data_IF_119079725103
#
_entry.id   IF_119079725103
#
_cell.length_a   1.000
_cell.length_b   1.000
_cell.length_c   1.000
_cell.angle_alpha   90.00
_cell.angle_beta   90.00
_cell.angle_gamma   90.00
#
_symmetry.space_group_name_H-M   'P 1'
#
loop_
_entity.id
_entity.type
_entity.pdbx_description
1 polymer ?
#
# COMPACT_ATOMS: atom_id res chain seq x y z
N UNK A 1 -55.41 -16.24 -16.17
CA UNK A 1 -54.31 -15.85 -15.32
C UNK A 1 -53.05 -15.54 -16.50
N UNK A 2 -53.07 -15.01 -16.68
CA UNK A 2 -51.80 -14.27 -17.42
C UNK A 2 -50.31 -14.32 -17.05
N UNK A 3 -49.65 -15.24 -17.74
CA UNK A 3 -48.65 -15.25 -17.78
C UNK A 3 -47.83 -14.03 -18.00
N UNK A 4 -47.38 -13.06 -16.69
CA UNK A 4 -46.89 -11.98 -16.88
C UNK A 4 -45.29 -11.87 -17.59
N UNK A 5 -45.00 -12.30 -18.00
CA UNK A 5 -43.72 -12.05 -18.90
C UNK A 5 -43.01 -11.08 -17.97
N UNK A 6 -41.88 -11.98 -17.20
CA UNK A 6 -40.49 -11.00 -16.39
C UNK A 6 -39.98 -10.54 -17.69
N UNK A 7 -39.72 -9.23 -17.67
CA UNK A 7 -38.77 -8.39 -18.76
C UNK A 7 -37.30 -8.98 -18.65
N UNK A 8 -36.60 -9.90 -18.96
CA UNK A 8 -35.96 -10.64 -18.85
C UNK A 8 -34.62 -9.59 -18.87
N UNK A 9 -33.75 -9.27 -18.14
CA UNK A 9 -33.17 -7.77 -18.61
C UNK A 9 -31.59 -8.62 -19.37
N UNK A 10 -31.42 -7.96 -20.23
CA UNK A 10 -29.91 -8.48 -21.32
C UNK A 10 -28.97 -8.32 -20.21
N UNK A 11 -28.13 -9.54 -21.17
CA UNK A 11 -26.68 -10.25 -20.18
C UNK A 11 -25.73 -9.14 -20.04
N UNK A 12 -25.51 -7.98 -20.96
CA UNK A 12 -24.98 -7.11 -20.72
C UNK A 12 -25.24 -5.85 -20.04
N UNK A 13 -26.50 -5.98 -19.63
CA UNK A 13 -27.00 -4.61 -18.69
C UNK A 13 -27.22 -5.44 -17.41
N UNK A 14 -26.85 -6.47 -17.19
CA UNK A 14 -26.77 -7.48 -15.93
C UNK A 14 -25.45 -7.02 -15.26
N UNK A 15 -24.52 -7.36 -16.56
CA UNK A 15 -22.48 -7.24 -15.85
C UNK A 15 -23.11 -5.83 -15.83
N UNK A 16 -23.23 -5.10 -16.33
CA UNK A 16 -22.97 -3.50 -16.46
C UNK A 16 -23.41 -3.42 -14.74
N UNK A 17 -24.43 -3.11 -14.27
CA UNK A 17 -25.20 -2.94 -13.08
C UNK A 17 -24.18 -4.23 -11.64
N UNK A 18 -24.13 -5.32 -12.11
CA UNK A 18 -23.35 -5.65 -11.22
C UNK A 18 -22.16 -5.02 -10.96
N UNK A 19 -20.98 -4.67 -11.88
CA UNK A 19 -19.85 -4.04 -11.99
C UNK A 19 -19.96 -2.99 -11.43
N UNK A 20 -21.02 -2.02 -10.98
CA UNK A 20 -21.35 -0.71 -9.79
C UNK A 20 -21.71 -1.30 -8.88
N UNK A 21 -21.97 -2.58 -8.44
CA UNK A 21 -21.82 -2.86 -6.70
C UNK A 21 -21.13 -2.79 -6.11
N UNK A 22 -20.79 -3.07 -5.24
CA UNK A 22 -20.20 -3.14 -3.67
C UNK A 22 -19.68 -5.17 -3.73
N UNK A 23 -18.30 -4.97 -3.92
CA UNK A 23 -18.22 -6.44 -3.49
C UNK A 23 -18.92 -7.28 -3.05
N UNK A 24 -19.24 -7.15 -1.39
CA UNK A 24 -19.98 -7.45 -0.77
C UNK A 24 -21.10 -7.82 -1.06
N UNK A 25 -22.10 -7.39 -1.61
CA UNK A 25 -23.53 -7.26 -2.84
C UNK A 25 -23.15 -8.56 -3.64
N UNK A 26 -22.26 -8.49 -4.40
CA UNK A 26 -21.93 -9.10 -5.34
C UNK A 26 -21.95 -10.62 -5.44
N UNK A 27 -20.52 -11.19 -3.71
CA UNK A 27 -20.80 -11.90 -3.04
C UNK A 27 -22.06 -12.17 -2.75
N UNK A 28 -23.42 -11.55 -2.31
CA UNK A 28 -24.60 -12.31 -2.11
C UNK A 28 -25.25 -12.87 -3.05
N UNK A 29 -24.87 -11.91 -4.10
CA UNK A 29 -25.34 -11.98 -5.56
C UNK A 29 -25.27 -13.53 -6.33
N UNK A 30 -24.40 -13.84 -5.95
CA UNK A 30 -23.71 -15.51 -6.35
C UNK A 30 -24.83 -16.26 -5.80
N UNK A 31 -25.69 -16.36 -4.69
CA UNK A 31 -26.57 -16.98 -4.35
C UNK A 31 -27.58 -16.91 -4.85
N UNK A 32 -28.01 -16.13 -5.78
CA UNK A 32 -29.59 -16.17 -6.75
C UNK A 32 -29.65 -17.17 -7.50
N UNK A 33 -28.55 -17.03 -8.65
CA UNK A 33 -28.78 -17.81 -9.40
C UNK A 33 -26.94 -18.46 -10.07
N UNK A 34 -27.33 -19.50 -10.94
CA UNK A 34 -26.04 -20.12 -11.13
C UNK A 34 -25.25 -19.47 -12.23
N UNK A 35 -26.00 -18.68 -13.13
CA UNK A 35 -25.30 -18.02 -14.08
C UNK A 35 -24.81 -16.72 -13.38
N UNK A 36 -25.53 -16.21 -12.62
CA UNK A 36 -25.23 -14.81 -12.03
C UNK A 36 -23.70 -15.28 -11.03
N UNK A 37 -23.54 -16.41 -10.40
CA UNK A 37 -22.67 -16.99 -9.98
C UNK A 37 -21.21 -17.13 -10.51
N UNK A 38 -21.73 -17.90 -11.94
CA UNK A 38 -20.99 -18.17 -12.71
C UNK A 38 -20.12 -16.88 -13.68
N UNK A 39 -20.59 -15.86 -13.85
CA UNK A 39 -20.94 -14.93 -14.79
C UNK A 39 -19.67 -13.74 -13.59
N UNK A 40 -19.69 -13.68 -12.22
CA UNK A 40 -19.60 -12.46 -11.50
C UNK A 40 -17.84 -13.46 -10.61
N UNK A 41 -17.49 -14.58 -11.23
CA UNK A 41 -16.52 -15.33 -10.65
C UNK A 41 -15.81 -15.27 -12.29
N UNK A 42 -16.47 -14.85 -13.27
CA UNK A 42 -14.90 -15.12 -14.53
C UNK A 42 -13.88 -14.13 -14.68
N UNK A 43 -12.83 -14.38 -14.92
CA UNK A 43 -11.84 -13.92 -15.10
C UNK A 43 -11.72 -12.13 -16.09
N UNK A 44 -12.39 -12.32 -16.92
CA UNK A 44 -13.40 -11.03 -17.57
C UNK A 44 -14.12 -9.75 -16.66
N UNK A 45 -15.17 -10.72 -15.93
CA UNK A 45 -15.76 -9.78 -14.64
C UNK A 45 -14.45 -9.19 -13.94
N UNK A 46 -13.96 -10.02 -13.16
CA UNK A 46 -13.23 -9.97 -12.20
C UNK A 46 -11.81 -8.88 -12.38
N UNK A 47 -11.44 -8.63 -13.67
CA UNK A 47 -10.58 -7.87 -14.56
C UNK A 47 -11.40 -6.19 -14.62
N UNK A 48 -12.68 -6.54 -15.38
CA UNK A 48 -13.82 -5.25 -15.07
C UNK A 48 -13.89 -4.41 -13.67
N UNK A 49 -14.30 -5.53 -13.10
CA UNK A 49 -14.28 -5.17 -11.91
C UNK A 49 -13.30 -4.08 -11.07
N UNK A 50 -12.33 -5.20 -11.05
CA UNK A 50 -11.06 -4.18 -10.77
C UNK A 50 -11.03 -2.82 -11.30
N UNK A 51 -10.91 -2.67 -12.53
CA UNK A 51 -10.85 -0.98 -13.27
C UNK A 51 -11.68 -0.21 -12.99
N UNK A 52 -13.02 -0.79 -12.33
CA UNK A 52 -14.29 -0.14 -12.00
C UNK A 52 -13.64 0.23 -10.36
N UNK A 53 -13.57 -0.61 -9.57
CA UNK A 53 -13.17 -0.43 -8.32
C UNK A 53 -12.06 0.37 -7.97
N UNK A 54 -11.05 0.47 -9.05
CA UNK A 54 -9.77 2.16 -9.20
C UNK A 54 -10.60 3.03 -8.99
N UNK A 55 -11.63 3.18 -9.79
CA UNK A 55 -12.43 4.75 -9.42
C UNK A 55 -12.95 4.88 -7.98
N UNK A 56 -12.79 4.36 -7.04
CA UNK A 56 -13.37 4.33 -5.69
C UNK A 56 -12.42 3.97 -4.77
N UNK A 57 -11.15 4.33 -4.88
CA UNK A 57 -9.67 3.65 -3.54
C UNK A 57 -10.36 4.44 -1.99
N UNK A 58 -10.03 3.52 -1.36
CA UNK A 58 -9.69 3.83 0.09
C UNK A 58 -8.67 3.79 0.79
N UNK A 59 -8.65 4.21 2.09
CA UNK A 59 -7.33 4.03 3.21
C UNK A 59 -7.80 3.20 3.98
N UNK A 60 -7.13 1.83 3.70
CA UNK A 60 -7.26 0.64 4.44
C UNK A 60 -6.99 1.01 5.86
N UNK A 61 -7.35 1.11 6.95
CA UNK A 61 -6.83 1.67 8.33
C UNK A 61 -6.43 0.24 9.07
N UNK A 62 -5.35 -0.43 9.92
CA UNK A 62 -5.48 -1.54 10.31
C UNK A 62 -5.14 -0.76 12.39
N UNK A 63 -6.10 -1.00 12.42
CA UNK A 63 -5.71 -1.15 14.31
C UNK A 63 -5.38 -2.44 14.57
N UNK A 64 -4.29 -2.77 15.32
CA UNK A 64 -3.67 -3.37 16.17
C UNK A 64 -4.44 -3.65 17.60
N UNK A 65 -5.24 -4.34 17.95
CA UNK A 65 -5.85 -4.86 19.15
C UNK A 65 -4.68 -5.93 20.12
N UNK A 66 -5.28 -6.50 21.07
CA UNK A 66 -4.41 -7.22 21.97
C UNK A 66 -4.80 -8.86 21.42
N UNK A 67 -5.69 -9.20 20.60
CA UNK A 67 -5.42 -10.44 19.64
C UNK A 67 -5.59 -10.17 18.54
N UNK A 68 -6.32 -9.04 17.79
CA UNK A 68 -6.68 -8.99 16.58
C UNK A 68 -6.49 -8.14 15.61
N UNK A 69 -5.85 -7.73 14.83
CA UNK A 69 -5.81 -6.71 13.73
C UNK A 69 -7.63 -6.32 12.82
N UNK A 70 -7.90 -5.26 13.40
CA UNK A 70 -9.44 -4.70 13.13
C UNK A 70 -8.69 -3.71 11.76
N UNK A 71 -9.62 -3.93 10.65
CA UNK A 71 -9.29 -3.37 9.30
C UNK A 71 -10.60 -2.20 9.31
N UNK A 72 -10.60 -1.06 8.98
CA UNK A 72 -11.77 -0.04 8.73
C UNK A 72 -11.09 0.60 7.88
N UNK A 73 -12.26 0.16 6.36
CA UNK A 73 -12.15 0.81 5.46
C UNK A 73 -12.78 2.56 4.94
N UNK A 74 -12.04 3.88 4.70
CA UNK A 74 -12.20 4.56 4.65
C UNK A 74 -12.01 5.53 3.28
N UNK A 75 -12.84 5.91 2.60
CA UNK A 75 -12.90 6.22 1.41
C UNK A 75 -12.32 7.74 1.51
N UNK A 76 -11.67 7.39 0.54
CA UNK A 76 -10.42 9.01 -0.03
C UNK A 76 -11.60 9.55 -0.20
N UNK A 77 -12.53 10.08 -1.10
CA UNK A 77 -13.76 10.89 -1.40
C UNK A 77 -14.92 10.72 -0.38
N UNK A 78 -15.35 11.44 0.13
CA UNK A 78 -16.27 11.78 1.09
C UNK A 78 -16.85 13.63 1.04
N UNK A 79 -17.65 13.39 1.15
CA UNK A 79 -18.38 14.87 0.74
C UNK A 79 -18.72 15.64 2.47
N UNK A 80 -18.58 14.66 3.55
CA UNK A 80 -18.93 14.99 4.75
C UNK A 80 -17.98 15.46 5.41
N UNK A 81 -17.70 16.04 6.51
CA UNK A 81 -16.42 16.13 6.83
C UNK A 81 -16.53 14.93 8.37
N UNK A 82 -17.49 14.40 8.46
CA UNK A 82 -17.62 12.82 9.76
C UNK A 82 -17.92 11.75 8.71
N UNK A 83 -17.70 10.78 8.82
CA UNK A 83 -17.53 9.66 8.17
C UNK A 83 -17.52 8.67 9.39
N UNK A 84 -18.53 7.40 9.09
CA UNK A 84 -18.57 6.40 10.15
C UNK A 84 -18.05 5.15 9.53
N UNK A 85 -16.88 5.01 9.83
CA UNK A 85 -16.01 3.66 9.06
C UNK A 85 -16.74 2.33 9.09
N UNK A 86 -16.97 1.55 7.69
CA UNK A 86 -17.27 0.29 7.70
C UNK A 86 -15.76 -0.79 8.36
N UNK A 87 -16.18 -1.93 9.22
CA UNK A 87 -15.10 -2.50 9.76
C UNK A 87 -15.33 -3.96 8.56
N UNK A 88 -14.23 -4.28 8.15
CA UNK A 88 -14.10 -5.01 6.95
C UNK A 88 -13.80 -6.70 7.65
N UNK A 89 -13.41 -6.54 8.72
CA UNK A 89 -12.66 -7.62 9.14
C UNK A 89 -11.67 -7.84 10.26
N UNK A 90 -11.56 -8.69 10.79
CA UNK A 90 -10.13 -8.68 12.01
C UNK A 90 -9.76 -10.19 11.16
N UNK A 91 -8.03 -9.92 11.20
CA UNK A 91 -6.68 -11.03 10.80
C UNK A 91 -6.62 -11.02 12.13
N UNK A 92 -6.00 -12.43 12.89
CA UNK A 92 -5.09 -12.63 14.10
C UNK A 92 -3.91 -12.21 13.70
N UNK A 93 -3.73 -11.18 15.11
CA UNK A 93 -2.59 -9.96 14.74
C UNK A 93 -1.13 -10.95 14.91
N UNK A 94 -0.72 -12.27 15.31
CA UNK A 94 0.42 -13.57 14.50
C UNK A 94 0.55 -13.14 13.02
N UNK A 95 -0.29 -12.51 12.48
CA UNK A 95 0.20 -12.12 10.76
C UNK A 95 0.75 -10.76 10.59
N UNK A 96 0.24 -9.99 11.48
CA UNK A 96 0.95 -8.36 10.98
C UNK A 96 2.48 -8.48 11.98
N UNK A 97 2.74 -9.79 12.60
CA UNK A 97 4.42 -9.98 13.49
C UNK A 97 5.28 -9.04 13.04
N UNK A 98 5.63 -8.12 12.80
CA UNK A 98 6.86 -6.83 12.25
C UNK A 98 6.45 -6.08 13.38
N UNK A 99 7.17 -5.83 14.67
CA UNK A 99 7.86 -4.64 15.51
C UNK A 99 8.73 -3.41 14.49
N UNK A 100 9.07 -3.78 13.03
CA UNK A 100 9.69 -2.43 12.45
C UNK A 100 8.64 -2.06 11.62
N UNK A 101 8.92 -0.55 11.02
CA UNK A 101 7.90 0.36 10.63
C UNK A 101 7.73 -0.25 9.26
N UNK A 102 7.73 -1.45 8.89
CA UNK A 102 7.51 -1.68 7.57
C UNK A 102 6.18 -0.95 6.53
N UNK A 103 6.24 -0.15 6.02
CA UNK A 103 5.34 0.47 4.92
C UNK A 103 5.02 -0.93 3.79
N UNK A 104 3.74 -1.79 4.12
CA UNK A 104 3.07 -2.37 3.37
C UNK A 104 2.27 -1.48 1.97
N UNK A 105 2.28 -2.14 0.98
CA UNK A 105 0.94 -1.70 -0.05
C UNK A 105 -0.22 -2.44 -0.36
N UNK A 106 -1.20 -1.67 -0.31
CA UNK A 106 -2.18 -2.77 -1.51
C UNK A 106 -1.97 -2.55 -2.58
N UNK A 107 -1.83 -3.70 -3.63
CA UNK A 107 -1.71 -3.36 -4.94
C UNK A 107 -2.93 -4.50 -5.24
N UNK A 108 -3.67 -3.68 -6.38
CA UNK A 108 -5.10 -4.27 -7.05
C UNK A 108 -5.98 -5.23 -5.53
N UNK A 109 -5.52 -4.48 -4.39
CA UNK A 109 -6.86 -5.50 -3.38
C UNK A 109 -6.11 -6.19 -3.00
N UNK A 110 -4.49 -6.83 -3.07
CA UNK A 110 -3.91 -7.95 -2.40
C UNK A 110 -2.91 -6.74 -0.98
N UNK A 111 -3.14 -7.85 -0.02
CA UNK A 111 -1.84 -7.29 0.62
C UNK A 111 -0.67 -8.18 0.74
N UNK A 112 0.35 -7.95 0.37
CA UNK A 112 1.77 -8.72 1.26
C UNK A 112 1.61 -8.64 3.05
N UNK A 113 1.63 -9.68 3.59
CA UNK A 113 1.99 -9.57 5.11
C UNK A 113 2.83 -11.03 5.47
N UNK A 114 3.86 -10.71 6.37
CA UNK A 114 5.01 -11.44 6.66
C UNK A 114 4.52 -11.78 8.09
N UNK A 115 4.97 -13.07 8.74
CA UNK A 115 5.67 -13.63 9.57
C UNK A 115 6.48 -14.22 9.87
N UNK A 116 7.35 -14.19 10.96
CA UNK A 116 8.83 -14.69 11.22
C UNK A 116 8.71 -16.11 9.90
N UNK A 117 7.85 -16.49 9.72
CA UNK A 117 8.21 -17.83 8.91
C UNK A 117 7.16 -18.77 7.22
N UNK A 118 6.53 -16.87 7.26
CA UNK A 118 6.22 -17.30 5.85
C UNK A 118 5.41 -16.04 5.41
N UNK A 119 5.45 -16.05 4.02
CA UNK A 119 5.00 -15.00 3.47
C UNK A 119 3.48 -15.34 2.56
N UNK A 120 2.47 -13.86 3.22
CA UNK A 120 0.38 -14.53 3.49
C UNK A 120 0.62 -13.27 2.31
N UNK A 121 -0.46 -14.04 1.29
CA UNK A 121 -1.17 -12.94 0.34
C UNK A 121 -2.48 -12.63 0.97
N UNK A 122 -2.74 -11.64 1.38
CA UNK A 122 -3.86 -11.08 1.91
C UNK A 122 -5.26 -10.74 1.03
N UNK A 123 -6.73 -11.11 0.61
CA UNK A 123 -7.67 -10.49 0.11
C UNK A 123 -8.64 -9.78 1.28
N UNK A 124 -8.37 -8.60 1.68
CA UNK A 124 -9.67 -8.14 2.52
C UNK A 124 -11.00 -8.25 2.06
N UNK A 125 -11.11 -7.71 1.13
CA UNK A 125 -12.51 -7.71 0.30
C UNK A 125 -13.24 -9.19 0.22
N UNK A 126 -12.46 -10.27 -0.21
CA UNK A 126 -13.01 -11.66 0.20
C UNK A 126 -12.82 -12.39 1.40
N UNK A 127 -11.86 -11.73 2.14
CA UNK A 127 -11.82 -12.21 3.69
C UNK A 127 -10.74 -13.84 2.98
N UNK A 128 -10.09 -13.84 2.26
CA UNK A 128 -9.46 -14.92 2.00
C UNK A 128 -7.89 -14.76 1.81
N UNK A 129 -7.17 -15.41 2.28
CA UNK A 129 -5.47 -15.60 2.26
C UNK A 129 -4.82 -16.90 1.98
N UNK A 130 -3.56 -16.71 1.34
CA UNK A 130 -2.81 -17.83 1.09
C UNK A 130 -1.30 -18.03 1.60
N UNK A 131 -1.00 -18.49 2.07
CA UNK A 131 0.20 -18.81 2.92
C UNK A 131 0.81 -19.60 1.65
N UNK A 132 1.97 -18.70 1.38
CA UNK A 132 2.85 -19.05 0.44
C UNK A 132 3.53 -20.37 0.47
N UNK A 133 4.69 -21.02 -0.19
CA UNK A 133 5.15 -22.27 0.09
C UNK A 133 6.25 -21.63 1.01
N UNK A 134 7.40 -23.13 1.78
CA UNK A 134 8.11 -22.69 2.22
C UNK A 134 9.10 -21.75 1.97
N UNK A 135 9.80 -20.77 2.43
CA UNK A 135 10.90 -19.57 1.95
C UNK A 135 12.08 -20.17 2.13
N UNK A 136 13.05 -20.32 1.53
CA UNK A 136 14.45 -20.76 1.70
C UNK A 136 16.16 -19.37 1.95
N UNK A 137 15.21 -18.24 2.26
CA UNK A 137 15.35 -17.23 2.70
C UNK A 137 15.73 -17.15 4.26
N UNK A 138 16.73 -16.57 4.79
CA UNK A 138 17.55 -16.46 5.95
C UNK A 138 16.95 -15.35 7.09
N UNK A 139 15.94 -15.84 7.88
CA UNK A 139 14.89 -14.95 8.76
C UNK A 139 15.87 -13.66 9.44
N UNK A 140 15.31 -12.58 9.57
CA UNK A 140 13.90 -11.99 9.35
C UNK A 140 14.20 -11.65 7.88
N UNK A 141 13.39 -11.76 7.40
CA UNK A 141 13.23 -11.38 5.98
C UNK A 141 12.16 -10.19 5.86
N UNK A 142 12.05 -9.89 3.84
CA UNK A 142 10.91 -9.03 3.96
C UNK A 142 10.29 -9.46 2.69
N UNK A 143 9.04 -9.10 2.25
CA UNK A 143 7.93 -9.62 0.86
C UNK A 143 7.53 -8.47 0.61
N UNK A 144 7.97 -7.82 -0.70
CA UNK A 144 7.60 -7.24 -1.74
C UNK A 144 7.12 -7.31 -2.53
N UNK A 145 5.65 -7.46 -2.87
CA UNK A 145 4.48 -7.52 -3.60
C UNK A 145 5.34 -6.39 -4.70
N UNK A 146 5.14 -6.65 -6.22
CA UNK A 146 5.08 -6.14 -6.92
C UNK A 146 4.14 -7.00 -7.95
N UNK A 147 3.49 -5.99 -9.09
CA UNK A 147 2.46 -6.09 -10.15
C UNK A 147 2.77 -5.58 -11.65
N UNK A 148 2.81 -6.54 -12.50
CA UNK A 148 3.12 -6.01 -13.94
C UNK A 148 2.03 -6.00 -14.47
N UNK A 149 1.71 -4.47 -14.97
CA UNK A 149 0.75 -3.91 -15.64
C UNK A 149 0.71 -4.73 -17.26
N UNK A 150 1.55 -5.16 -17.72
CA UNK A 150 1.52 -5.80 -19.47
C UNK A 150 1.83 -7.31 -19.16
N UNK A 151 2.14 -8.03 -18.20
CA UNK A 151 2.11 -9.28 -18.20
C UNK A 151 0.78 -9.24 -17.32
N UNK A 152 0.33 -8.66 -16.70
CA UNK A 152 -0.91 -9.29 -15.69
C UNK A 152 -0.51 -9.77 -14.90
N UNK A 153 0.66 -10.06 -13.97
CA UNK A 153 1.43 -10.90 -13.07
C UNK A 153 1.62 -10.26 -11.82
N UNK A 154 1.33 -10.90 -10.86
CA UNK A 154 2.05 -10.75 -9.73
C UNK A 154 3.19 -11.59 -9.10
N UNK A 155 4.31 -10.61 -8.44
CA UNK A 155 5.91 -11.66 -7.86
C UNK A 155 5.74 -10.82 -6.75
N UNK A 156 6.09 -11.68 -5.88
CA UNK A 156 6.64 -11.79 -4.91
C UNK A 156 8.09 -11.49 -4.59
N UNK A 157 8.99 -10.56 -3.92
CA UNK A 157 10.27 -10.35 -3.86
C UNK A 157 10.18 -10.88 -2.40
N UNK A 158 11.51 -11.38 -2.20
CA UNK A 158 11.99 -11.98 -0.62
C UNK A 158 13.30 -11.69 -0.85
N UNK A 159 13.76 -11.33 0.78
CA UNK A 159 14.98 -10.62 0.98
C UNK A 159 15.31 -10.99 2.19
N UNK A 160 16.77 -10.96 2.48
CA UNK A 160 16.93 -11.58 4.18
C UNK A 160 17.26 -9.97 4.56
N UNK A 161 16.62 -9.41 6.11
CA UNK A 161 17.03 -8.43 6.39
C UNK A 161 18.57 -8.66 6.91
N UNK A 162 19.42 -9.44 7.09
CA UNK A 162 20.44 -9.93 7.59
C UNK A 162 21.41 -10.11 7.26
N UNK A 163 21.66 -10.92 6.26
CA UNK A 163 22.15 -11.38 5.58
C UNK A 163 22.51 -10.73 4.02
N UNK A 164 23.75 -9.99 3.73
CA UNK A 164 24.12 -9.45 2.96
C UNK A 164 24.51 -9.60 1.88
N UNK A 165 24.67 -10.95 1.53
CA UNK A 165 25.07 -11.93 0.41
C UNK A 165 24.26 -13.40 0.04
N UNK A 166 23.00 -12.76 0.60
CA UNK A 166 21.94 -14.19 0.41
C UNK A 166 21.14 -13.46 -0.92
N UNK A 167 21.17 -14.52 -2.03
CA UNK A 167 20.43 -14.20 -3.12
C UNK A 167 19.02 -13.84 -2.70
N UNK A 168 18.16 -13.07 -3.66
CA UNK A 168 16.58 -12.91 -3.32
C UNK A 168 16.12 -14.40 -4.21
N UNK A 169 14.94 -14.30 -3.30
CA UNK A 169 14.20 -15.38 -3.88
C UNK A 169 12.81 -14.65 -4.67
N UNK A 170 12.30 -15.40 -5.57
CA UNK A 170 11.21 -14.43 -6.18
C UNK A 170 9.78 -15.55 -7.05
N UNK A 171 8.31 -15.34 -6.15
CA UNK A 171 7.44 -16.23 -6.36
C UNK A 171 6.08 -15.30 -7.28
N UNK A 172 6.13 -16.47 -8.30
CA UNK A 172 4.94 -16.34 -9.41
C UNK A 172 3.74 -16.10 -9.05
N UNK A 173 2.69 -15.33 -8.75
CA UNK A 173 1.15 -15.50 -8.03
C UNK A 173 1.15 -16.25 -9.24
N UNK A 174 0.73 -17.66 -9.33
CA UNK A 174 0.22 -18.41 -10.27
C UNK A 174 0.26 -19.66 -9.90
N UNK A 175 -0.30 -20.54 -10.68
CA UNK A 175 -0.86 -22.08 -10.51
C UNK A 175 1.00 -22.81 -10.75
N UNK A 176 0.95 -23.79 -9.41
CA UNK A 176 2.21 -24.97 -9.90
C UNK A 176 3.18 -23.84 -9.48
N UNK A 177 3.47 -22.71 -9.23
CA UNK A 177 4.86 -22.11 -9.32
C UNK A 177 5.46 -22.62 -7.73
N UNK A 178 6.80 -22.06 -7.72
CA UNK A 178 7.64 -22.31 -6.36
C UNK A 178 8.55 -21.44 -6.42
N UNK A 179 8.99 -21.25 -5.28
CA UNK A 179 10.37 -19.98 -4.73
C UNK A 179 11.26 -20.43 -5.92
N UNK A 180 11.88 -19.43 -6.71
CA UNK A 180 13.37 -19.62 -7.40
C UNK A 180 14.26 -18.23 -7.42
N UNK A 181 15.69 -18.71 -7.04
CA UNK A 181 16.61 -17.53 -6.49
C UNK A 181 16.81 -16.82 -8.25
N UNK A 182 17.05 -15.74 -7.82
CA UNK A 182 17.34 -14.54 -8.46
C UNK A 182 18.68 -14.82 -8.35
N UNK A 183 19.56 -14.81 -9.20
CA UNK A 183 21.34 -15.30 -9.52
C UNK A 183 21.43 -13.41 -10.17
N UNK A 184 21.64 -12.74 -9.50
CA UNK A 184 22.30 -11.11 -9.34
C UNK A 184 23.47 -10.54 -10.00
N UNK A 185 23.73 -11.11 -11.44
CA UNK A 185 25.18 -10.94 -12.23
C UNK A 185 25.55 -9.79 -11.96
N UNK A 186 25.13 -8.79 -12.07
CA UNK A 186 25.71 -7.52 -12.42
C UNK A 186 25.06 -6.29 -11.32
N UNK A 187 24.91 -6.34 -10.37
CA UNK A 187 24.59 -5.61 -9.32
C UNK A 187 24.54 -5.99 -7.79
N UNK A 188 25.50 -5.95 -6.81
CA UNK A 188 25.39 -6.74 -5.58
C UNK A 188 24.42 -5.20 -5.04
N UNK A 189 23.44 -5.32 -5.01
CA UNK A 189 22.34 -4.73 -3.86
C UNK A 189 22.62 -4.97 -2.22
N UNK A 190 23.22 -3.97 -1.64
CA UNK A 190 23.33 -3.61 -0.46
C UNK A 190 22.17 -4.29 0.06
N UNK A 191 21.52 -5.18 0.54
CA UNK A 191 20.96 -5.63 1.26
C UNK A 191 19.87 -4.36 2.16
N UNK A 192 18.15 -4.34 1.68
CA UNK A 192 17.58 -3.51 2.47
C UNK A 192 17.83 -3.51 4.44
N UNK A 193 17.66 -2.29 4.33
CA UNK A 193 18.38 -1.84 5.73
C UNK A 193 17.33 -2.56 6.89
N UNK A 194 17.87 -3.39 7.87
CA UNK A 194 16.95 -3.79 8.99
C UNK A 194 15.82 -2.59 9.54
N UNK A 195 16.21 -1.44 10.10
CA UNK A 195 15.44 -0.63 10.51
C UNK A 195 14.55 0.01 9.87
N UNK A 196 14.57 0.31 8.34
CA UNK A 196 13.74 1.00 7.88
C UNK A 196 13.18 0.31 6.01
N UNK A 197 12.28 -0.37 6.37
CA UNK A 197 11.83 -1.02 5.00
C UNK A 197 11.31 -0.14 4.65
N UNK A 198 11.57 0.91 3.50
CA UNK A 198 10.87 1.40 2.70
C UNK A 198 10.69 1.05 1.69
N UNK A 199 9.53 0.90 0.98
CA UNK A 199 9.09 0.36 -0.21
C UNK A 199 8.00 0.53 -1.30
N UNK A 200 7.97 0.62 -2.46
CA UNK A 200 6.94 0.92 -3.00
C UNK A 200 6.62 0.08 -4.71
N UNK A 201 5.37 -0.54 -4.85
CA UNK A 201 5.36 -0.99 -6.42
C UNK A 201 4.94 0.35 -7.31
N UNK A 202 5.27 1.08 -8.21
CA UNK A 202 5.09 1.74 -9.14
C UNK A 202 5.16 1.47 -9.91
N UNK A 203 4.02 1.71 -11.28
CA UNK A 203 4.20 1.28 -12.53
C UNK A 203 4.84 -0.20 -13.09
N UNK A 204 4.92 -1.24 -12.64
CA UNK A 204 5.26 -2.03 -12.68
C UNK A 204 7.19 -2.59 -11.97
N UNK A 205 7.27 -1.19 -11.31
CA UNK A 205 8.23 -1.58 -10.28
C UNK A 205 8.38 -1.14 -9.29
N UNK A 206 9.23 -2.22 -8.53
CA UNK A 206 9.62 -2.10 -7.11
C UNK A 206 10.95 -1.52 -6.93
N UNK A 207 10.53 -0.08 -5.63
CA UNK A 207 11.29 0.86 -5.44
C UNK A 207 11.94 0.29 -3.88
N UNK A 208 12.89 0.63 -3.57
CA UNK A 208 13.10 -0.12 -2.12
C UNK A 208 14.40 0.71 -2.12
N UNK A 209 14.70 1.10 -0.48
CA UNK A 209 15.72 1.67 0.17
C UNK A 209 16.83 0.79 0.54
N UNK A 210 17.75 0.68 -0.16
CA UNK A 210 19.44 -0.51 0.33
C UNK A 210 19.73 0.24 1.26
N UNK A 211 20.94 -0.56 2.39
CA UNK A 211 22.23 -0.85 3.40
C UNK A 211 22.67 0.51 2.92
N UNK A 212 23.42 0.69 2.02
CA UNK A 212 24.31 1.41 0.97
C UNK A 212 23.74 2.98 1.39
N UNK A 213 22.18 3.45 1.38
CA UNK A 213 21.79 4.09 1.14
C UNK A 213 21.39 5.03 -0.72
N UNK A 214 21.17 3.30 -1.26
CA UNK A 214 20.60 3.88 -2.48
C UNK A 214 19.32 3.08 -2.79
N UNK A 215 18.62 3.76 -3.75
CA UNK A 215 17.57 3.21 -4.20
C UNK A 215 17.66 1.79 -5.08
N UNK A 216 16.84 0.96 -4.57
CA UNK A 216 17.08 0.00 -5.76
C UNK A 216 15.55 -0.36 -6.62
N UNK A 217 15.77 -0.48 -7.86
CA UNK A 217 14.71 -0.22 -8.59
C UNK A 217 14.38 -1.68 -9.09
N UNK A 218 13.53 -2.29 -9.17
CA UNK A 218 13.43 -4.03 -9.85
C UNK A 218 11.96 -3.80 -10.15
N UNK A 219 12.73 -4.28 -11.64
CA UNK A 219 11.40 -4.51 -12.58
C UNK A 219 10.63 -5.70 -12.45
N UNK A 220 9.25 -5.69 -12.30
CA UNK A 220 8.40 -7.03 -12.08
C UNK A 220 8.79 -8.05 -13.29
N UNK A 221 9.03 -7.00 -14.44
CA UNK A 221 8.50 -8.18 -15.76
C UNK A 221 9.40 -8.46 -15.99
N UNK A 222 10.38 -8.06 -16.25
CA UNK A 222 12.01 -8.63 -16.78
C UNK A 222 12.46 -9.06 -15.33
N UNK A 223 12.72 -8.39 -14.21
CA UNK A 223 13.21 -9.17 -13.30
C UNK A 223 14.35 -8.53 -13.23
N UNK A 224 14.74 -7.51 -13.52
CA UNK A 224 16.39 -6.96 -13.76
C UNK A 224 16.08 -5.55 -12.16
N UNK A 225 17.25 -5.82 -11.69
CA UNK A 225 17.82 -4.37 -10.85
C UNK A 225 18.18 -3.42 -11.45
N UNK A 226 17.80 -2.62 -11.28
CA UNK A 226 18.47 -0.65 -11.60
C UNK A 226 18.53 -0.12 -10.20
N UNK A 227 19.97 0.35 -9.81
CA UNK A 227 20.69 1.00 -8.66
C UNK A 227 20.11 2.71 -9.53
N UNK A 228 20.08 2.81 -8.16
CA UNK A 228 19.67 4.83 -8.48
C UNK A 228 19.96 5.42 -6.83
N UNK A 229 20.91 6.63 -7.34
CA UNK A 229 21.26 7.09 -6.05
C UNK A 229 20.33 8.18 -5.82
N UNK A 230 20.37 8.19 -4.69
CA UNK A 230 19.61 9.40 -3.33
C UNK A 230 19.97 10.78 -3.73
N UNK A 231 19.23 11.62 -4.35
CA UNK A 231 19.38 13.22 -4.52
C UNK A 231 20.13 13.77 -2.94
N UNK A 232 21.15 14.70 -2.80
CA UNK A 232 21.38 15.13 -1.79
C UNK A 232 19.98 16.02 -0.77
N UNK A 233 20.38 15.38 -0.24
CA UNK A 233 18.91 15.61 1.08
C UNK A 233 19.84 16.29 2.27
N UNK A 234 20.67 17.03 2.17
CA UNK A 234 21.41 17.62 3.33
C UNK A 234 20.57 18.68 3.89
N UNK A 235 20.71 19.10 5.31
CA UNK A 235 19.56 20.01 5.97
C UNK A 235 21.36 20.23 6.65
N UNK A 236 20.60 22.07 5.72
CA UNK A 236 22.20 23.00 6.28
C UNK A 236 21.72 23.68 7.55
N UNK A 237 22.80 23.34 8.66
CA UNK A 237 22.27 23.97 10.31
C UNK A 237 23.17 25.57 10.69
N UNK A 238 22.26 26.63 10.70
CA UNK A 238 23.50 27.24 11.01
C UNK A 238 24.02 27.04 12.29
N UNK A 239 25.41 27.32 12.26
CA UNK A 239 26.75 27.25 13.12
C UNK A 239 27.42 25.49 13.17
N UNK A 240 27.06 24.99 12.06
CA UNK A 240 28.02 23.54 11.82
C UNK A 240 28.52 24.00 10.39
N UNK A 241 29.83 23.92 10.07
CA UNK A 241 30.71 23.87 9.03
C UNK A 241 29.97 22.60 7.99
N UNK A 242 29.43 21.55 8.19
CA UNK A 242 28.87 20.45 7.17
C UNK A 242 27.58 20.54 7.56
N UNK A 243 26.67 19.85 6.30
CA UNK A 243 25.27 19.56 6.19
C UNK A 243 24.68 18.37 7.25
N UNK A 244 24.07 17.77 7.77
CA UNK A 244 23.77 16.67 8.31
C UNK A 244 22.58 16.18 6.88
N UNK A 245 23.35 14.83 6.85
CA UNK A 245 22.77 13.91 5.29
C UNK A 245 21.60 13.30 5.90
N UNK A 246 20.22 13.52 4.98
CA UNK A 246 19.28 12.90 5.67
C UNK A 246 18.87 11.99 4.64
N UNK A 247 18.26 11.05 4.92
CA UNK A 247 17.41 9.77 4.40
C UNK A 247 15.90 10.02 4.49
N UNK A 248 15.58 9.66 3.48
CA UNK A 248 14.21 9.21 2.92
C UNK A 248 13.38 8.49 3.95
N UNK A 249 12.12 9.20 4.48
CA UNK A 249 11.38 8.52 5.31
C UNK A 249 10.11 7.96 4.76
N UNK A 250 9.56 7.94 3.60
CA UNK A 250 8.81 6.89 2.66
C UNK A 250 8.97 7.48 1.13
N UNK A 251 8.69 6.56 0.72
CA UNK A 251 8.26 6.50 -1.02
C UNK A 251 6.80 6.39 -1.65
N UNK A 252 6.46 7.46 -2.44
CA UNK A 252 5.23 7.72 -2.52
C UNK A 252 4.96 7.68 -4.54
N UNK A 253 3.59 7.72 -4.99
CA UNK A 253 3.72 7.82 -5.92
C UNK A 253 3.45 9.47 -6.29
N UNK A 254 3.91 10.35 -7.33
CA UNK A 254 3.69 11.58 -7.71
C UNK A 254 3.67 11.57 -9.12
N UNK A 255 2.63 11.88 -9.91
CA UNK A 255 2.43 12.22 -10.81
C UNK A 255 2.66 11.07 -11.74
N UNK A 256 2.88 9.70 -11.46
CA UNK A 256 3.24 8.14 -11.94
C UNK A 256 4.32 7.73 -11.63
N UNK A 257 5.31 8.95 -11.22
CA UNK A 257 6.81 9.39 -10.59
C UNK A 257 6.94 8.34 -9.52
N UNK A 258 8.14 8.23 -8.78
CA UNK A 258 8.83 8.10 -7.65
C UNK A 258 8.88 9.10 -7.02
N UNK A 259 8.49 8.96 -5.89
CA UNK A 259 9.07 10.69 -4.99
C UNK A 259 9.50 10.38 -3.57
N UNK A 260 10.39 10.71 -3.33
CA UNK A 260 11.32 10.93 -1.72
C UNK A 260 10.57 11.95 -0.78
N UNK A 261 10.42 11.68 0.30
CA UNK A 261 9.84 12.72 1.05
C UNK A 261 10.52 12.36 2.39
N UNK A 262 10.71 13.66 3.55
CA UNK A 262 11.12 13.45 4.52
C UNK A 262 10.62 14.23 5.79
N UNK A 263 10.07 13.75 6.96
CA UNK A 263 9.33 14.40 7.76
C UNK A 263 10.06 15.68 8.72
N UNK A 264 11.48 15.64 8.68
CA UNK A 264 12.15 16.92 9.21
C UNK A 264 11.86 18.17 8.60
N UNK A 265 11.23 18.02 7.06
CA UNK A 265 10.46 19.77 6.48
C UNK A 265 9.38 19.63 7.06
N UNK A 266 8.65 18.77 7.49
CA UNK A 266 7.35 18.91 8.05
C UNK A 266 7.08 19.67 9.31
N UNK A 267 8.33 18.84 10.21
CA UNK A 267 8.31 19.79 11.44
C UNK A 267 8.62 21.44 11.51
N UNK A 268 9.34 21.92 10.00
CA UNK A 268 9.39 22.92 9.90
C UNK A 268 8.05 23.88 8.95
N UNK A 269 7.05 23.11 9.35
CA UNK A 269 5.73 23.68 8.42
C UNK A 269 6.08 23.39 6.89
N UNK A 270 7.13 22.46 6.00
CA UNK A 270 6.83 22.60 4.83
C UNK A 270 6.99 21.10 4.54
N UNK A 271 6.64 20.61 3.13
CA UNK A 271 6.82 19.23 2.74
C UNK A 271 7.83 19.96 2.07
N UNK A 272 8.95 18.83 1.67
CA UNK A 272 10.43 18.46 0.48
C UNK A 272 9.62 17.33 0.09
N UNK A 273 9.53 17.31 -1.50
CA UNK A 273 9.39 16.06 -2.18
C UNK A 273 10.71 15.94 -3.39
N UNK A 274 11.42 14.96 -3.61
CA UNK A 274 12.18 14.61 -4.26
C UNK A 274 11.47 13.94 -5.25
N UNK A 275 11.17 14.48 -6.73
CA UNK A 275 10.76 13.67 -7.48
C UNK A 275 11.90 13.21 -8.93
N UNK A 276 11.91 11.01 -9.07
CA UNK A 276 12.87 10.80 -9.88
C UNK A 276 12.12 11.84 -11.14
N UNK A 277 12.98 12.13 -12.00
CA UNK A 277 12.86 12.81 -13.81
C UNK A 277 13.58 10.98 -14.47
N UNK A 278 14.69 10.98 -14.36
CA UNK A 278 15.24 9.60 -14.79
C UNK A 278 16.25 9.33 -13.96
N UNK A 279 15.87 7.80 -14.17
CA UNK A 279 16.25 6.43 -13.43
C UNK A 279 17.42 6.27 -13.58
N UNK A 280 18.00 6.35 -14.77
CA UNK A 280 19.21 6.12 -15.62
C UNK A 280 20.45 7.34 -15.20
N UNK A 281 19.88 8.25 -15.29
CA UNK A 281 21.07 9.31 -15.00
C UNK A 281 20.71 9.62 -13.63
N UNK A 282 19.91 8.98 -12.99
CA UNK A 282 19.80 9.63 -11.05
C UNK A 282 19.27 10.72 -11.25
N UNK A 283 18.52 11.40 -11.95
CA UNK A 283 18.50 12.95 -11.97
C UNK A 283 16.81 13.14 -11.03
N UNK A 284 16.96 14.32 -10.76
CA UNK A 284 15.79 14.44 -8.95
C UNK A 284 15.41 16.07 -9.13
N UNK A 285 14.26 16.35 -9.15
CA UNK A 285 13.58 17.51 -9.35
C UNK A 285 12.71 17.76 -7.73
N UNK A 286 13.27 18.55 -7.06
CA UNK A 286 12.98 19.10 -5.53
C UNK A 286 11.80 20.29 -5.99
N UNK A 287 10.88 19.77 -5.05
CA UNK A 287 9.38 20.67 -4.95
C UNK A 287 9.52 20.88 -3.58
N UNK A 288 9.32 22.09 -3.10
CA UNK A 288 9.02 22.63 -1.59
C UNK A 288 7.63 22.92 -1.49
N UNK A 289 6.97 22.88 -0.90
CA UNK A 289 5.51 23.74 -0.16
C UNK A 289 5.43 23.54 1.20
N UNK A 290 4.81 25.14 1.16
CA UNK A 290 4.25 25.54 2.64
C UNK A 290 2.97 24.28 3.09
N UNK A 291 3.46 24.10 4.60
CA UNK A 291 2.16 23.26 4.92
C UNK A 291 1.04 24.44 5.26
N UNK A 292 0.08 24.17 4.80
CA UNK A 292 -0.98 25.45 5.89
C UNK A 292 -1.76 24.66 6.78
N UNK A 293 -1.58 23.95 7.65
CA UNK A 293 -1.50 23.16 9.06
C UNK A 293 -0.01 23.17 9.60
N UNK A 294 0.01 22.85 11.10
CA UNK A 294 0.57 22.21 11.60
C UNK A 294 0.56 20.94 12.04
N UNK A 295 1.40 20.38 11.81
CA UNK A 295 1.77 19.02 12.10
C UNK A 295 2.34 18.24 13.44
N UNK A 296 2.72 19.60 14.00
CA UNK A 296 3.05 19.46 15.42
C UNK A 296 2.21 20.18 16.52
N UNK A 297 1.15 19.57 16.99
CA UNK A 297 0.15 20.01 18.31
C UNK A 297 0.81 19.20 19.58
N UNK A 298 0.87 20.24 21.12
CA UNK A 298 0.92 20.16 21.86
C UNK A 298 -0.34 19.42 22.35
N UNK A 299 -0.48 18.83 23.35
CA UNK A 299 -1.95 19.00 24.12
C UNK A 299 -1.63 19.96 25.29
N UNK A 300 -3.09 20.40 25.65
CA UNK A 300 -2.68 21.24 26.98
C UNK A 300 -2.92 20.70 28.43
N UNK A 301 -2.92 19.64 28.12
CA UNK A 301 -2.85 18.49 29.51
C UNK A 301 -1.50 17.58 29.64
N UNK A 302 -0.75 17.97 29.45
CA UNK A 302 0.27 17.76 29.42
C UNK A 302 0.78 16.30 29.06
N UNK A 303 0.79 15.78 28.53
CA UNK A 303 0.39 14.00 28.00
C UNK A 303 1.04 13.72 26.39
N UNK A 304 1.77 14.84 26.11
CA UNK A 304 2.70 14.29 24.82
C UNK A 304 2.21 14.97 23.67
N UNK A 305 3.36 15.06 22.58
CA UNK A 305 3.43 15.24 21.68
C UNK A 305 2.69 14.87 20.25
N UNK A 306 2.00 15.24 19.65
CA UNK A 306 1.10 14.81 17.97
C UNK A 306 1.92 15.36 16.85
N UNK A 307 2.32 14.20 16.06
CA UNK A 307 3.13 14.38 14.84
C UNK A 307 1.93 14.23 13.94
N UNK A 308 2.13 14.71 13.02
CA UNK A 308 0.88 14.17 11.42
C UNK A 308 2.02 13.62 10.46
N UNK A 309 1.93 12.53 10.74
CA UNK A 309 2.44 11.99 9.15
C UNK A 309 2.12 11.48 7.83
N UNK A 310 3.22 11.50 6.88
CA UNK A 310 2.57 11.04 5.39
C UNK A 310 2.76 9.90 5.67
N UNK A 311 1.76 9.18 5.64
CA UNK A 311 1.01 7.89 5.08
C UNK A 311 0.79 7.54 4.07
N UNK A 312 0.94 7.97 2.95
CA UNK A 312 1.40 7.57 1.57
C UNK A 312 0.39 9.08 0.89
N UNK A 313 -0.02 8.48 -0.43
CA UNK A 313 -1.08 9.74 -1.39
C UNK A 313 -1.99 8.67 -1.87
N UNK A 314 -3.61 10.16 -2.44
CA UNK A 314 -4.41 8.75 -3.43
C UNK A 314 -3.75 9.05 -4.12
N UNK A 315 -5.26 8.82 -5.24
CA UNK A 315 -5.15 8.07 -6.38
C UNK A 315 -4.70 9.94 -7.45
N UNK A 316 -5.68 11.05 -6.65
CA UNK A 316 -5.43 12.24 -7.38
C UNK A 316 -4.01 13.22 -6.78
N UNK A 317 -3.36 11.83 -6.87
CA UNK A 317 -1.93 12.89 -5.83
C UNK A 317 -2.33 13.69 -4.65
N UNK A 318 -3.33 13.50 -3.95
CA UNK A 318 -3.30 14.70 -2.45
C UNK A 318 -2.35 12.97 -1.58
N UNK A 319 -1.37 14.08 -0.99
CA UNK A 319 -0.79 13.24 0.18
C UNK A 319 -1.63 13.45 1.35
N UNK A 320 -1.81 12.30 1.77
CA UNK A 320 -2.38 11.70 3.17
C UNK A 320 -1.67 12.14 4.17
N UNK A 321 -2.10 12.50 5.60
CA UNK A 321 -1.80 12.74 6.99
C UNK A 321 -2.56 11.93 8.05
N UNK A 322 -1.84 11.30 8.77
CA UNK A 322 -2.34 10.50 9.66
C UNK A 322 -1.60 11.12 10.78
N UNK A 323 -2.51 10.66 12.38
CA UNK A 323 -1.86 11.30 13.42
C UNK A 323 -1.08 10.16 13.89
N UNK A 324 0.13 10.24 14.62
CA UNK A 324 0.75 8.74 14.60
C UNK A 324 0.44 8.36 16.05
N UNK A 325 -0.52 9.54 17.49
CA UNK A 325 -0.72 9.09 18.34
C UNK A 325 -2.47 10.07 18.21
N UNK A 326 -3.79 9.63 18.16
CA UNK A 326 -4.66 9.95 18.68
C UNK A 326 -5.64 9.80 19.53
N UNK A 327 -6.16 10.94 20.49
CA UNK A 327 -6.74 11.23 21.20
C UNK A 327 -8.49 11.42 20.27
N UNK A 328 -9.89 11.01 21.11
CA UNK A 328 -11.00 11.14 19.90
C UNK A 328 -10.85 12.33 19.14
N UNK A 329 -11.35 12.97 18.11
CA UNK A 329 -11.22 12.34 17.18
C UNK A 329 -10.56 11.47 16.53
N UNK A 330 -10.56 10.51 15.96
CA UNK A 330 -9.68 10.89 14.91
C UNK A 330 -9.76 11.15 12.96
N UNK A 331 -8.86 11.68 12.89
CA UNK A 331 -9.12 11.98 11.72
C UNK A 331 -7.57 12.10 10.65
N UNK A 332 -7.74 12.18 9.22
CA UNK A 332 -6.86 12.16 7.97
C UNK A 332 -6.52 13.48 7.04
N UNK A 333 -6.29 13.72 7.41
CA UNK A 333 -5.92 15.17 6.41
C UNK A 333 -5.31 14.92 5.00
N UNK A 334 -6.31 15.31 4.17
CA UNK A 334 -5.77 14.89 2.59
C UNK A 334 -5.46 16.27 2.51
N UNK A 335 -3.40 16.54 1.67
CA UNK A 335 -3.20 17.34 1.31
C UNK A 335 -3.01 17.65 -0.43
N UNK A 336 -4.05 18.13 -0.86
CA UNK A 336 -3.22 18.66 -2.75
C UNK A 336 -2.42 19.32 -2.56
N UNK A 337 -0.83 19.07 -3.11
CA UNK A 337 0.45 19.95 -3.18
C UNK A 337 0.20 21.26 -4.74
N UNK A 338 -0.78 20.74 -5.52
CA UNK A 338 -0.39 21.66 -6.69
C UNK A 338 -1.44 22.43 -6.62
N UNK A 339 -2.93 21.99 -5.93
CA UNK A 339 -4.04 23.43 -5.75
C UNK A 339 -3.53 23.86 -4.54
N UNK A 340 -2.88 23.76 -3.51
CA UNK A 340 -2.64 24.17 -2.13
C UNK A 340 -4.16 24.02 -1.43
N UNK A 341 -4.99 22.95 -1.47
CA UNK A 341 -6.33 22.77 -1.10
C UNK A 341 -5.52 21.55 0.34
N UNK A 342 -6.79 21.83 1.56
CA UNK A 342 -6.80 21.31 2.13
C UNK A 342 -7.65 20.23 2.61
N UNK A 343 -8.18 18.87 2.79
CA UNK A 343 -9.35 18.30 3.61
C UNK A 343 -9.34 17.79 4.41
N UNK A 344 -9.96 18.09 5.98
CA UNK A 344 -10.20 16.66 7.19
C UNK A 344 -10.82 16.21 7.29
N UNK A 345 -11.40 15.01 7.31
CA UNK A 345 -12.03 13.97 7.13
C UNK A 345 -11.97 13.67 8.71
N UNK A 346 -13.10 13.54 9.55
CA UNK A 346 -12.81 12.95 11.30
C UNK A 346 -13.85 11.69 10.61
N UNK A 347 -13.06 10.36 11.05
CA UNK A 347 -13.95 9.59 11.62
C UNK A 347 -14.15 8.90 12.72
N UNK A 348 -15.45 8.76 12.89
CA UNK A 348 -16.15 8.42 13.81
C UNK A 348 -16.33 7.03 14.60
N UNK A 349 -15.95 6.05 15.48
CA UNK A 349 -16.19 4.46 15.93
C UNK A 349 -14.57 3.94 15.84
N UNK A 350 -13.85 5.10 15.40
CA UNK A 350 -12.36 4.34 15.41
C UNK A 350 -12.07 5.44 17.07
N UNK A 351 -12.39 4.14 17.74
CA UNK A 351 -12.35 4.30 19.16
C UNK A 351 -10.39 4.49 19.52
N UNK A 352 -9.93 5.00 21.13
CA UNK A 352 -8.43 5.50 21.14
C UNK A 352 -7.56 4.56 20.59
N UNK A 353 -6.72 5.04 20.26
CA UNK A 353 -5.36 5.11 19.45
C UNK A 353 -3.97 5.26 20.36
N UNK A 354 -4.12 4.09 21.53
CA UNK A 354 -3.13 3.82 22.27
C UNK A 354 -1.75 3.69 21.65
N UNK A 355 -1.55 3.06 20.77
CA UNK A 355 -0.09 3.04 20.05
C UNK A 355 0.05 3.55 18.63
N UNK A 356 1.80 3.11 19.09
CA UNK A 356 2.56 3.75 17.94
C UNK A 356 2.95 3.41 16.78
N UNK A 357 1.79 1.88 16.52
CA UNK A 357 1.76 1.06 15.38
C UNK A 357 0.75 0.31 14.47
N UNK A 358 0.40 2.26 14.06
CA UNK A 358 -1.04 1.20 12.98
C UNK A 358 -0.22 1.56 11.47
N UNK A 359 -1.00 0.07 10.87
CA UNK A 359 -0.71 -0.48 9.80
C UNK A 359 -1.73 0.82 8.67
N UNK A 360 -1.37 1.00 7.54
CA UNK A 360 -2.62 2.20 6.80
C UNK A 360 -1.98 1.49 5.23
N UNK A 361 -2.96 1.38 4.38
CA UNK A 361 -2.55 0.99 2.90
C UNK A 361 -3.61 1.75 2.11
N UNK A 362 -2.98 2.90 1.57
CA UNK A 362 -3.70 4.09 0.87
C UNK A 362 -4.05 3.47 -0.65
N UNK A 363 -4.94 4.12 -1.01
CA UNK A 363 -5.27 3.23 -2.37
C UNK A 363 -5.90 2.13 -2.44
N UNK A 364 -6.31 1.58 -1.74
CA UNK A 364 -6.75 0.07 -1.12
C UNK A 364 -8.29 0.12 -2.21
N UNK A 365 -8.53 -1.31 -3.25
CA UNK A 365 -9.70 -1.18 -4.01
C UNK A 365 -10.01 -2.87 -3.70
N UNK A 366 -11.56 -2.73 -3.69
CA UNK A 366 -12.41 -3.82 -3.89
C UNK A 366 -11.65 -4.92 -4.62
N UNK A 367 -11.35 -6.24 -4.14
CA UNK A 367 -10.85 -7.03 -5.25
C UNK A 367 -11.68 -8.19 -5.14
N UNK A 368 -12.61 -8.64 -6.01
CA UNK A 368 -12.74 -10.36 -6.82
C UNK A 368 -12.07 -11.29 -6.74
N UNK A 369 -10.72 -11.12 -6.81
CA UNK A 369 -9.45 -12.14 -7.07
C UNK A 369 -9.43 -13.22 -6.20
N UNK A 370 -10.28 -14.46 -6.78
CA UNK A 370 -10.35 -15.49 -5.75
C UNK A 370 -8.96 -15.73 -5.37
N UNK A 371 -8.03 -16.38 -4.29
CA UNK A 371 -6.66 -16.52 -4.00
C UNK A 371 -6.60 -17.93 -4.12
N UNK A 372 -7.39 -18.55 -4.11
CA UNK A 372 -7.72 -20.53 -4.15
C UNK A 372 -7.85 -20.17 -5.70
N UNK A 373 -8.07 -19.81 -6.51
CA UNK A 373 -8.21 -19.76 -8.07
C UNK A 373 -6.47 -19.84 -8.61
N UNK A 374 -6.42 -18.71 -8.46
CA UNK A 374 -4.88 -18.09 -8.16
C UNK A 374 -3.98 -18.99 -8.60
N UNK A 375 -3.67 -20.16 -7.23
CA UNK A 375 -3.17 -21.00 -7.19
C UNK A 375 -3.19 -22.46 -7.36
N UNK A 376 -4.36 -22.47 -7.72
CA UNK A 376 -4.85 -23.39 -8.25
C UNK A 376 -5.39 -24.21 -9.71
N UNK A 377 -5.11 -23.03 -10.22
CA UNK A 377 -5.41 -23.82 -11.77
C UNK A 377 -4.49 -24.38 -12.83
N UNK A 378 -4.74 -25.35 -12.42
CA UNK A 378 -3.56 -26.81 -13.40
C UNK A 378 -4.57 -26.70 -14.85
#
# INVERSE_FOLDING_TARGET
METESFVSLPLDLTIEILLRLPAKSIGRFRCVSKLWSTMTTTPSFVKSYSVHSSARPCLLYCKNGEEKCVFYSLPHHHDTEKYLPKEETGLPLRIITNENNIHHQSIHGLIPVENSESVIIWNPTLKQHVTLPQLKVSKPFISLLGYDPIGDEYKVLCMSLWVKDEDPQIFTLGPGESWRRLIIQDISPSHVKFYKAIWRCINGVVYYLAADNTIVSFDVRSEKFGVIQIPDMSLRMKGLPWGIKILPCGFIRHRGRLALFSYISSLRGRISLWILEDAEKHEWVRKDSSLPFKTLTSLSTGEGIFLLRVSGETVDDELIYLPDLAERPFYAIFYDLERNRVRKVEYEGIGEIKFIRSHCFPNHIESLMSLNDLLTAA
#
